data_IF_541422240068
#
_entry.id   IF_541422240068
#
_cell.length_a   1.000
_cell.length_b   1.000
_cell.length_c   1.000
_cell.angle_alpha   90.00
_cell.angle_beta   90.00
_cell.angle_gamma   90.00
#
_symmetry.space_group_name_H-M   'P 1'
#
loop_
_entity.id
_entity.type
_entity.pdbx_description
1 polymer ?
#
# COMPACT_ATOMS: atom_id res chain seq x y z
N UNK A 1 4.86 3.69 12.03
CA UNK A 1 5.50 3.34 10.61
C UNK A 1 6.40 2.75 10.27
N UNK A 2 6.16 1.62 9.15
CA UNK A 2 7.07 0.84 9.01
C UNK A 2 8.03 1.32 7.69
N UNK A 3 8.89 0.78 7.24
CA UNK A 3 9.67 1.37 6.09
C UNK A 3 8.43 1.72 4.52
N UNK A 4 7.95 0.55 4.23
CA UNK A 4 6.97 0.84 3.11
C UNK A 4 5.54 1.46 3.26
N UNK A 5 5.24 1.65 4.65
CA UNK A 5 4.24 2.41 4.89
C UNK A 5 4.65 4.47 4.50
N UNK A 6 6.16 4.10 5.05
CA UNK A 6 6.54 6.16 4.83
C UNK A 6 6.92 6.07 3.62
N UNK A 7 7.31 5.29 2.83
CA UNK A 7 7.28 5.63 1.43
C UNK A 7 6.21 5.53 0.95
N UNK A 8 5.11 4.85 0.86
CA UNK A 8 3.75 5.29 0.78
C UNK A 8 3.05 6.61 0.60
N UNK A 9 3.05 6.59 2.19
CA UNK A 9 2.56 7.86 2.99
C UNK A 9 3.74 9.57 1.88
N UNK A 10 4.62 8.94 1.65
CA UNK A 10 5.36 10.60 1.26
C UNK A 10 5.11 10.49 -0.48
N UNK A 11 5.05 9.14 -0.79
CA UNK A 11 4.61 9.27 -2.36
C UNK A 11 3.52 9.46 -2.60
N UNK A 12 2.11 9.77 -1.88
CA UNK A 12 1.14 10.21 -2.38
C UNK A 12 0.95 11.30 -2.23
N UNK A 13 1.70 12.14 -1.39
CA UNK A 13 1.83 13.66 -0.79
C UNK A 13 2.63 14.47 -2.11
N UNK A 14 3.80 13.72 -2.49
CA UNK A 14 4.98 14.10 -3.30
C UNK A 14 4.02 13.99 -4.88
N UNK A 15 3.25 12.72 -5.68
CA UNK A 15 2.36 12.73 -6.61
C UNK A 15 1.29 14.00 -6.52
N UNK A 16 0.54 14.07 -5.23
CA UNK A 16 -0.18 15.47 -4.81
C UNK A 16 0.34 17.05 -5.23
N UNK A 17 1.63 16.82 -5.44
CA UNK A 17 2.24 18.80 -5.01
C UNK A 17 3.21 18.57 -6.43
N UNK A 18 3.88 17.79 -6.88
CA UNK A 18 4.69 17.91 -7.10
C UNK A 18 4.74 18.32 -9.00
N UNK A 19 3.47 18.30 -9.38
CA UNK A 19 3.45 18.52 -10.70
C UNK A 19 3.11 20.09 -10.51
N UNK A 20 2.61 20.87 -9.92
CA UNK A 20 1.79 21.99 -9.15
C UNK A 20 3.22 23.31 -9.15
N UNK A 21 4.25 22.16 -8.62
CA UNK A 21 5.50 23.14 -8.85
C UNK A 21 6.77 22.80 -9.70
N UNK A 22 6.46 21.73 -10.99
CA UNK A 22 6.90 21.77 -11.99
C UNK A 22 8.33 20.33 -11.81
N UNK A 23 7.96 20.35 -10.54
CA UNK A 23 9.30 18.81 -10.35
C UNK A 23 8.37 17.72 -11.06
N UNK A 24 9.67 16.98 -11.97
CA UNK A 24 9.06 15.90 -12.53
C UNK A 24 9.59 14.51 -11.51
N UNK A 25 11.02 14.82 -11.33
CA UNK A 25 11.28 13.57 -10.45
C UNK A 25 10.69 13.58 -8.87
N UNK A 26 9.60 12.53 -8.94
CA UNK A 26 9.06 11.86 -7.32
C UNK A 26 9.91 11.52 -6.63
N UNK A 27 11.12 10.45 -7.31
CA UNK A 27 12.05 8.83 -6.60
C UNK A 27 13.24 9.94 -5.77
N UNK A 28 13.67 10.97 -6.39
CA UNK A 28 14.47 11.43 -5.70
C UNK A 28 13.82 12.27 -4.28
N UNK A 29 12.90 12.67 -4.29
CA UNK A 29 11.88 13.67 -3.09
C UNK A 29 11.36 13.01 -1.91
N UNK A 30 11.15 11.60 -2.23
CA UNK A 30 10.90 10.37 -1.33
C UNK A 30 12.09 10.23 -0.83
N UNK A 31 13.52 10.15 -1.76
CA UNK A 31 14.88 9.49 -1.19
C UNK A 31 15.07 10.61 0.03
N UNK A 32 15.28 11.75 -0.83
CA UNK A 32 15.99 12.73 0.46
C UNK A 32 14.86 12.72 1.90
N UNK A 33 13.55 12.47 1.88
CA UNK A 33 12.57 12.30 2.41
C UNK A 33 12.74 11.64 3.46
N UNK A 34 13.58 10.02 2.74
CA UNK A 34 14.43 9.35 3.74
C UNK A 34 15.11 9.46 4.31
N UNK A 35 15.98 10.02 3.87
CA UNK A 35 16.94 10.23 4.13
C UNK A 35 17.56 11.40 5.67
N UNK A 36 16.57 12.68 4.96
CA UNK A 36 17.00 13.69 6.14
C UNK A 36 16.25 13.24 7.39
N UNK A 37 15.38 12.55 7.60
CA UNK A 37 14.00 11.53 8.53
C UNK A 37 14.45 10.79 9.20
N UNK A 38 15.43 10.04 8.35
CA UNK A 38 15.86 8.48 8.96
C UNK A 38 14.53 7.98 9.21
N UNK A 39 13.92 8.10 8.22
CA UNK A 39 12.40 6.86 8.11
C UNK A 39 11.69 7.38 8.72
N UNK A 40 11.56 8.87 9.06
CA UNK A 40 10.26 9.63 9.88
C UNK A 40 10.72 9.37 11.29
N UNK A 41 12.04 8.82 11.65
CA UNK A 41 11.94 9.03 12.76
C UNK A 41 13.11 9.99 14.31
N UNK A 42 13.42 10.64 13.11
CA UNK A 42 13.92 11.71 13.50
C UNK A 42 13.29 12.69 14.35
N UNK A 43 13.67 13.15 15.94
CA UNK A 43 12.99 14.05 16.18
C UNK A 43 12.43 15.43 15.84
N UNK A 44 12.89 15.77 14.75
CA UNK A 44 12.75 17.08 13.73
C UNK A 44 11.72 15.86 12.92
N UNK A 45 11.30 15.04 12.39
CA UNK A 45 10.76 14.72 11.55
C UNK A 45 8.79 14.20 12.12
N UNK A 46 9.13 13.40 13.07
CA UNK A 46 8.50 12.78 14.27
C UNK A 46 7.36 13.62 15.11
N UNK A 47 7.81 14.62 15.36
CA UNK A 47 7.49 15.68 16.83
C UNK A 47 7.19 17.16 15.57
N UNK A 48 7.79 16.99 14.49
CA UNK A 48 7.48 18.58 14.43
C UNK A 48 7.45 18.57 12.53
N UNK A 49 6.98 17.42 12.25
CA UNK A 49 6.52 16.76 10.58
C UNK A 49 7.81 17.91 9.70
N UNK A 50 8.98 17.72 10.29
CA UNK A 50 9.76 18.44 9.08
C UNK A 50 10.76 17.14 8.67
N UNK A 51 10.51 16.57 7.63
CA UNK A 51 10.97 15.18 7.09
C UNK A 51 12.39 15.69 5.72
N UNK A 52 11.98 16.60 5.75
CA UNK A 52 13.20 17.39 4.69
C UNK A 52 14.24 18.22 5.19
N UNK A 53 14.93 18.18 6.91
CA UNK A 53 15.69 18.83 7.54
C UNK A 53 15.84 20.37 7.19
N UNK A 54 14.03 21.15 6.85
CA UNK A 54 14.27 22.23 5.87
C UNK A 54 14.44 23.79 7.25
N UNK A 55 15.53 24.01 6.91
CA UNK A 55 15.87 25.42 8.22
C UNK A 55 14.92 26.67 7.55
N UNK A 56 14.77 27.79 8.77
CA UNK A 56 13.45 28.77 8.50
C UNK A 56 14.17 29.71 7.60
N UNK A 57 15.84 29.77 7.48
CA UNK A 57 16.36 30.91 6.86
C UNK A 57 15.31 32.53 7.20
N UNK A 58 15.84 33.34 6.30
CA UNK A 58 14.74 34.85 6.59
C UNK A 58 13.38 34.56 6.46
N UNK A 59 13.01 33.72 5.34
CA UNK A 59 11.83 34.16 4.68
C UNK A 59 10.56 33.14 5.28
N UNK A 60 10.73 32.53 6.43
CA UNK A 60 10.19 31.25 7.07
C UNK A 60 9.56 32.29 8.42
N UNK A 61 7.83 32.46 8.04
CA UNK A 61 7.41 32.73 9.21
C UNK A 61 6.35 32.11 9.90
N UNK A 62 6.48 30.52 9.99
CA UNK A 62 5.17 29.79 10.34
C UNK A 62 6.67 29.38 12.02
N UNK A 63 5.63 27.81 12.40
CA UNK A 63 5.98 27.19 13.33
C UNK A 63 7.86 27.11 13.71
N UNK A 64 8.65 26.89 14.53
CA UNK A 64 10.16 26.65 14.25
C UNK A 64 10.50 26.24 15.56
N UNK A 65 11.74 25.37 15.66
CA UNK A 65 12.42 24.49 16.79
C UNK A 65 13.35 24.57 16.51
N UNK A 66 14.23 25.36 17.83
CA UNK A 66 15.82 25.20 18.01
C UNK A 66 16.48 24.30 18.36
N UNK A 67 16.99 23.13 17.08
CA UNK A 67 18.01 21.86 17.75
C UNK A 67 19.67 21.82 16.89
N UNK A 68 19.80 20.86 17.73
CA UNK A 68 21.32 20.97 17.15
C UNK A 68 21.48 20.12 15.93
N UNK A 69 22.14 20.33 14.69
CA UNK A 69 22.40 19.51 13.51
C UNK A 69 23.82 19.11 13.56
N UNK A 70 24.46 18.59 12.36
CA UNK A 70 25.83 18.55 12.16
C UNK A 70 26.13 18.71 10.62
N UNK A 71 27.13 19.69 10.70
CA UNK A 71 27.45 20.77 8.80
C UNK A 71 28.83 19.33 8.71
N UNK A 72 28.89 19.39 7.32
CA UNK A 72 30.33 19.26 6.82
C UNK A 72 30.66 19.87 6.45
N UNK A 73 31.74 21.09 6.42
CA UNK A 73 32.77 22.04 6.31
C UNK A 73 33.94 21.70 5.27
N UNK A 74 34.40 20.75 5.82
CA UNK A 74 35.03 19.90 5.83
C UNK A 74 35.12 18.40 5.36
N UNK A 75 35.21 17.81 4.27
CA UNK A 75 34.98 16.30 3.94
C UNK A 75 35.46 15.52 5.05
N UNK A 76 35.21 14.99 5.36
CA UNK A 76 35.09 13.55 6.59
C UNK A 76 35.18 14.34 7.89
N UNK A 77 34.33 15.50 8.36
CA UNK A 77 34.54 16.46 9.25
C UNK A 77 32.93 17.08 9.48
N UNK A 78 32.51 16.66 10.63
CA UNK A 78 31.23 17.08 10.98
C UNK A 78 31.46 17.85 11.93
N UNK A 79 30.87 19.02 12.45
CA UNK A 79 30.86 20.40 13.15
C UNK A 79 29.30 19.90 13.81
N UNK A 80 29.29 20.40 15.06
CA UNK A 80 27.53 20.47 15.52
C UNK A 80 27.65 21.70 15.81
N UNK A 81 26.22 22.27 15.22
CA UNK A 81 25.96 23.49 15.33
C UNK A 81 24.38 23.22 15.74
N UNK A 82 23.54 24.36 16.18
CA UNK A 82 22.61 24.67 16.17
C UNK A 82 21.84 25.84 15.74
N UNK A 83 20.25 25.24 14.79
CA UNK A 83 19.46 26.04 13.88
C UNK A 83 18.38 25.87 14.41
N UNK A 84 17.68 26.46 13.48
CA UNK A 84 15.86 27.20 13.70
C UNK A 84 15.24 26.09 12.73
N UNK A 85 14.78 24.78 12.77
CA UNK A 85 14.18 24.74 11.81
C UNK A 85 12.61 24.43 11.65
N UNK A 86 12.19 24.60 10.46
CA UNK A 86 10.68 25.14 10.38
C UNK A 86 9.93 23.11 10.69
N UNK A 87 8.48 23.88 11.71
CA UNK A 87 7.58 22.89 12.10
C UNK A 87 6.45 23.46 11.57
N UNK A 88 5.65 21.45 11.30
CA UNK A 88 4.76 21.29 10.07
C UNK A 88 3.39 20.64 11.10
N UNK A 89 1.87 20.82 11.43
CA UNK A 89 0.95 20.61 11.80
C UNK A 89 0.54 19.13 11.63
N UNK A 90 1.33 18.57 10.04
CA UNK A 90 1.12 17.10 9.73
C UNK A 90 1.99 16.73 8.56
N UNK A 91 2.13 15.24 8.27
CA UNK A 91 2.97 14.90 7.26
C UNK A 91 2.79 15.67 5.97
N UNK A 92 1.42 16.11 5.94
CA UNK A 92 0.97 16.26 4.38
C UNK A 92 1.35 18.10 3.93
N UNK A 93 1.05 19.02 5.38
CA UNK A 93 1.97 20.06 5.95
C UNK A 93 3.48 19.79 5.02
N UNK A 94 4.09 18.93 6.33
CA UNK A 94 5.54 18.71 6.01
C UNK A 94 6.22 18.37 4.67
N UNK A 95 5.20 17.76 3.74
CA UNK A 95 6.42 17.44 2.63
C UNK A 95 5.34 18.27 1.41
N UNK A 96 4.57 19.21 1.77
CA UNK A 96 3.76 20.53 1.12
C UNK A 96 4.99 21.53 1.10
N UNK A 97 5.20 21.43 2.45
CA UNK A 97 6.43 22.81 2.86
C UNK A 97 7.66 22.49 2.05
N UNK A 98 8.08 21.21 1.94
CA UNK A 98 9.26 20.82 0.95
C UNK A 98 9.12 21.73 -0.49
N UNK A 99 8.17 21.63 -1.73
CA UNK A 99 7.75 22.35 -2.64
C UNK A 99 7.52 24.16 -2.22
N UNK A 100 7.35 24.33 -1.21
CA UNK A 100 7.17 25.70 -0.97
C UNK A 100 8.86 26.06 -0.64
N UNK A 101 9.32 25.17 -0.59
CA UNK A 101 10.84 25.55 0.00
C UNK A 101 11.81 26.15 -1.44
N UNK A 102 12.01 24.74 -2.15
CA UNK A 102 12.14 24.73 -3.61
C UNK A 102 11.80 26.13 -4.19
N UNK A 103 11.11 26.73 -3.79
CA UNK A 103 10.41 27.86 -4.34
C UNK A 103 11.53 28.91 -4.59
N UNK A 104 12.37 29.09 -3.48
CA UNK A 104 13.59 30.16 -3.12
C UNK A 104 14.51 29.73 -4.48
N UNK A 105 14.74 31.46 -4.92
CA UNK A 105 15.52 31.47 -6.10
C UNK A 105 16.72 30.22 -6.55
N UNK A 106 17.32 30.30 -5.76
CA UNK A 106 18.61 29.30 -6.22
C UNK A 106 18.32 27.81 -6.65
N UNK A 107 16.92 27.73 -6.24
CA UNK A 107 16.25 26.05 -6.43
C UNK A 107 15.56 25.94 -7.69
N UNK A 108 15.21 26.99 -8.29
CA UNK A 108 13.86 27.11 -9.58
C UNK A 108 14.62 26.21 -10.89
N UNK A 109 15.91 26.55 -10.74
CA UNK A 109 16.62 25.52 -11.83
C UNK A 109 16.16 23.84 -11.64
N UNK A 110 15.58 23.21 -10.60
CA UNK A 110 14.76 22.31 -10.39
C UNK A 110 13.81 21.82 -11.51
N UNK A 111 13.15 22.75 -11.73
CA UNK A 111 12.32 22.64 -12.91
C UNK A 111 12.32 21.75 -13.70
N UNK A 112 11.48 21.05 -14.51
CA UNK A 112 11.42 20.09 -15.47
C UNK A 112 12.62 18.84 -15.72
N UNK A 113 13.25 19.05 -14.32
CA UNK A 113 14.58 17.98 -14.30
C UNK A 113 14.19 16.43 -14.26
N UNK A 114 14.33 15.77 -15.29
CA UNK A 114 13.04 14.02 -15.31
C UNK A 114 14.68 12.68 -14.94
N UNK A 115 15.60 13.40 -14.93
CA UNK A 115 16.77 12.26 -14.67
C UNK A 115 17.19 12.62 -12.74
N UNK A 116 16.30 11.62 -12.06
CA UNK A 116 16.42 11.94 -10.49
C UNK A 116 18.13 11.79 -10.10
N UNK A 117 19.59 11.48 -10.67
CA UNK A 117 20.53 11.45 -10.23
C UNK A 117 20.99 13.02 -10.58
N UNK A 118 20.25 14.05 -11.52
CA UNK A 118 20.84 14.80 -11.73
C UNK A 118 19.90 16.47 -11.30
N UNK A 119 18.67 15.44 -10.70
CA UNK A 119 17.73 16.42 -9.74
C UNK A 119 18.39 16.40 -8.28
N UNK A 120 19.01 15.57 -8.02
CA UNK A 120 20.04 15.39 -6.56
C UNK A 120 21.50 16.10 -6.97
N UNK A 121 22.04 16.28 -7.33
CA UNK A 121 22.89 16.95 -7.89
C UNK A 121 22.67 18.55 -7.91
N UNK A 122 21.53 19.05 -8.81
CA UNK A 122 21.36 20.22 -8.63
C UNK A 122 21.02 20.73 -7.93
N UNK A 123 20.14 20.29 -6.97
CA UNK A 123 19.91 20.96 -5.50
C UNK A 123 20.60 20.63 -4.69
N UNK A 124 21.71 19.82 -4.33
CA UNK A 124 22.84 19.70 -3.56
C UNK A 124 24.24 20.67 -3.70
N UNK A 125 24.15 21.18 -5.32
CA UNK A 125 24.96 22.71 -6.18
C UNK A 125 24.68 23.67 -5.15
N UNK A 126 23.24 23.82 -5.62
CA UNK A 126 22.57 25.11 -4.90
C UNK A 126 22.28 24.87 -3.29
N UNK A 127 23.09 24.41 -2.47
CA UNK A 127 23.33 23.99 -1.19
C UNK A 127 22.36 23.69 -0.18
N UNK A 128 21.68 23.05 -1.32
CA UNK A 128 20.56 22.26 0.04
C UNK A 128 21.31 21.10 0.88
N UNK A 129 22.30 20.63 0.88
CA UNK A 129 23.03 19.65 1.43
C UNK A 129 24.83 19.77 1.36
N UNK A 130 25.56 19.88 2.30
CA UNK A 130 26.93 19.81 2.74
C UNK A 130 27.42 18.55 2.21
N UNK A 131 26.91 17.31 2.33
CA UNK A 131 27.79 16.54 2.28
C UNK A 131 28.01 15.99 1.00
N UNK A 132 29.59 15.67 1.08
CA UNK A 132 29.81 14.37 -0.56
C UNK A 132 29.46 13.43 -0.92
N UNK A 133 28.80 12.69 0.03
CA UNK A 133 28.11 11.38 -0.47
C UNK A 133 26.60 11.78 -0.22
N UNK A 134 26.30 13.00 -0.26
CA UNK A 134 24.69 13.45 -0.41
C UNK A 134 23.76 12.41 -1.79
N UNK A 135 24.71 12.86 -2.66
CA UNK A 135 23.85 12.39 -4.21
C UNK A 135 24.08 10.67 -4.15
N UNK A 136 24.92 10.33 -3.29
CA UNK A 136 25.11 8.87 -3.74
C UNK A 136 23.97 8.04 -2.78
N UNK A 137 24.15 8.44 -1.89
CA UNK A 137 23.08 7.94 -0.62
C UNK A 137 21.52 7.98 -1.09
N UNK A 138 21.33 8.84 -1.66
CA UNK A 138 19.69 9.35 -1.81
C UNK A 138 19.43 8.47 -3.27
N UNK A 139 20.29 8.33 -3.99
CA UNK A 139 19.97 7.28 -5.16
C UNK A 139 20.25 6.11 -4.65
N UNK A 140 21.25 5.53 -3.95
CA UNK A 140 21.17 4.20 -2.78
C UNK A 140 19.96 4.07 -2.73
N UNK A 141 18.87 4.74 -2.24
CA UNK A 141 18.13 4.58 -1.44
C UNK A 141 16.68 4.28 -2.68
N UNK A 142 17.13 5.41 -3.67
CA UNK A 142 16.37 5.51 -5.47
C UNK A 142 16.27 3.97 -5.27
N UNK A 143 17.23 3.13 -5.76
CA UNK A 143 17.57 1.96 -6.46
C UNK A 143 16.96 0.57 -5.65
N UNK A 144 17.51 0.74 -4.19
CA UNK A 144 17.24 0.21 -2.98
C UNK A 144 15.85 -0.09 -3.32
N UNK A 145 14.51 0.98 -2.99
CA UNK A 145 13.61 0.97 -2.89
C UNK A 145 12.63 0.73 -4.18
N UNK A 146 13.54 0.77 -5.37
CA UNK A 146 12.54 1.20 -6.68
C UNK A 146 12.01 1.72 -6.77
N UNK A 147 12.17 3.08 -6.40
CA UNK A 147 11.54 4.68 -6.24
C UNK A 147 11.36 5.15 -7.43
N UNK A 148 11.91 4.86 -8.93
CA UNK A 148 12.03 5.41 -10.07
C UNK A 148 10.43 5.04 -10.89
N UNK A 149 9.95 3.93 -9.74
CA UNK A 149 8.74 4.04 -9.74
C UNK A 149 7.39 4.92 -10.03
N UNK A 150 8.18 5.62 -8.94
CA UNK A 150 7.22 6.88 -8.48
C UNK A 150 7.40 7.98 -9.79
N UNK A 151 8.63 7.60 -11.06
CA UNK A 151 8.74 9.20 -11.62
C UNK A 151 8.13 8.86 -13.06
N UNK A 152 7.14 7.78 -13.35
CA UNK A 152 6.54 7.39 -14.36
C UNK A 152 5.12 7.38 -13.69
N UNK A 153 4.44 8.07 -14.62
CA UNK A 153 2.91 8.71 -14.41
C UNK A 153 2.04 7.13 -14.78
N UNK A 154 2.29 6.33 -15.71
CA UNK A 154 1.36 5.29 -15.71
C UNK A 154 1.70 3.49 -14.70
N UNK A 155 3.41 4.50 -14.18
CA UNK A 155 3.10 3.42 -12.94
C UNK A 155 2.52 4.08 -11.72
N UNK A 156 2.50 5.25 -11.43
CA UNK A 156 2.03 5.71 -10.53
C UNK A 156 0.83 5.68 -10.34
N UNK A 157 -0.28 5.67 -11.32
CA UNK A 157 -1.36 5.26 -11.58
C UNK A 157 -1.69 3.86 -11.19
N UNK A 158 -1.00 2.93 -11.76
CA UNK A 158 -0.95 1.89 -11.79
C UNK A 158 -0.95 1.61 -9.61
N UNK A 159 0.38 1.83 -9.39
CA UNK A 159 0.47 2.13 -7.64
C UNK A 159 -0.62 2.63 -7.04
N UNK A 160 -1.37 3.87 -6.91
CA UNK A 160 -2.47 4.36 -6.81
C UNK A 160 -3.55 3.46 -6.67
N UNK A 161 -4.08 1.97 -7.40
CA UNK A 161 -4.98 1.32 -7.39
C UNK A 161 -4.74 0.59 -6.61
N UNK A 162 -4.30 0.22 -5.24
CA UNK A 162 -3.72 -0.93 -4.64
C UNK A 162 -4.35 -0.93 -3.51
N UNK A 163 -5.20 -1.75 -2.76
CA UNK A 163 -5.69 -2.04 -1.90
C UNK A 163 -4.83 -1.70 -0.25
N UNK A 164 -3.59 -1.22 -0.72
CA UNK A 164 -2.67 -0.13 0.61
C UNK A 164 -2.96 0.84 0.23
N UNK A 165 -3.37 1.37 -0.47
CA UNK A 165 -3.73 3.08 -0.93
C UNK A 165 -4.99 3.49 -0.35
N UNK A 166 -5.46 2.53 -0.16
CA UNK A 166 -7.51 2.57 0.32
C UNK A 166 -7.41 2.47 1.71
N UNK A 167 -6.60 1.33 2.09
CA UNK A 167 -6.40 0.78 3.42
C UNK A 167 -5.38 2.16 3.87
N UNK A 168 -4.51 3.01 3.35
CA UNK A 168 -3.91 3.65 3.91
C UNK A 168 -5.18 5.42 3.77
N UNK A 169 -5.28 5.33 3.09
CA UNK A 169 -6.75 6.69 3.38
C UNK A 169 -7.44 6.37 4.55
N UNK A 170 -7.64 4.93 4.73
CA UNK A 170 -8.97 4.85 5.36
C UNK A 170 -8.36 5.19 7.03
N UNK A 171 -6.69 4.53 6.79
CA UNK A 171 -6.34 4.82 8.51
C UNK A 171 -5.87 6.44 8.61
N UNK A 172 -5.29 7.04 7.84
CA UNK A 172 -5.50 8.72 7.91
C UNK A 172 -6.66 9.12 8.55
N UNK A 173 -8.08 8.51 8.27
CA UNK A 173 -9.23 8.77 9.07
C UNK A 173 -9.79 8.38 10.43
N UNK A 174 -9.01 7.78 10.67
CA UNK A 174 -9.01 7.09 12.03
C UNK A 174 -9.44 8.13 12.60
N UNK A 175 -10.43 8.01 13.85
CA UNK A 175 -10.56 8.82 15.08
C UNK A 175 -11.40 10.13 14.60
N UNK A 176 -11.17 10.43 13.37
CA UNK A 176 -12.34 11.64 12.60
C UNK A 176 -13.84 11.08 13.35
N UNK A 177 -14.42 12.27 13.80
CA UNK A 177 -16.02 12.16 15.02
C UNK A 177 -16.62 12.95 14.12
N UNK A 178 -17.87 13.08 14.65
CA UNK A 178 -18.95 13.98 15.09
C UNK A 178 -18.89 15.32 15.83
N UNK A 179 -18.50 14.66 16.92
CA UNK A 179 -18.52 15.31 18.32
C UNK A 179 -17.06 16.37 18.06
N UNK A 180 -16.14 16.75 17.53
CA UNK A 180 -14.82 17.20 17.42
C UNK A 180 -15.27 18.13 15.65
N UNK A 181 -16.74 17.80 14.90
CA UNK A 181 -16.72 18.11 13.99
C UNK A 181 -15.43 17.46 12.57
N UNK A 182 -14.83 16.61 12.90
CA UNK A 182 -13.80 16.30 12.35
C UNK A 182 -14.16 15.33 10.89
N UNK A 183 -14.93 14.78 11.30
CA UNK A 183 -15.84 13.89 9.55
C UNK A 183 -16.57 14.89 8.83
N UNK A 184 -16.58 15.87 9.11
CA UNK A 184 -17.07 16.97 7.94
C UNK A 184 -16.33 16.73 6.40
N UNK A 185 -14.58 16.79 6.89
CA UNK A 185 -13.86 16.69 5.70
C UNK A 185 -13.75 15.70 4.73
N UNK A 186 -14.92 14.16 5.22
CA UNK A 186 -15.13 13.32 4.65
C UNK A 186 -16.62 13.88 4.28
N UNK A 187 -17.22 14.27 4.19
CA UNK A 187 -18.76 14.30 3.59
C UNK A 187 -18.19 15.49 2.68
N UNK A 188 -17.50 16.50 2.46
CA UNK A 188 -17.17 17.52 2.28
C UNK A 188 -16.25 16.67 0.66
N UNK A 189 -15.51 15.86 1.45
CA UNK A 189 -14.37 15.21 -0.20
C UNK A 189 -15.41 14.67 -0.82
N UNK A 190 -16.62 13.96 -0.51
CA UNK A 190 -17.57 13.39 -1.00
C UNK A 190 -18.55 14.04 -2.00
N UNK A 191 -18.83 15.45 -1.19
CA UNK A 191 -20.01 16.48 -1.75
C UNK A 191 -19.14 17.14 -3.20
N UNK A 192 -18.17 17.11 -3.21
CA UNK A 192 -17.29 18.02 -4.02
C UNK A 192 -17.21 17.07 -5.44
N UNK A 193 -17.17 15.83 -5.58
CA UNK A 193 -16.79 14.84 -6.34
C UNK A 193 -18.62 15.05 -7.30
N UNK A 194 -18.34 14.94 -8.65
CA UNK A 194 -19.42 15.18 -9.80
C UNK A 194 -19.54 13.44 -10.59
N UNK A 195 -20.70 13.64 -10.99
CA UNK A 195 -21.86 13.78 -10.82
C UNK A 195 -21.76 12.76 -9.12
N UNK A 196 -23.03 13.76 -8.60
CA UNK A 196 -23.25 13.06 -6.95
C UNK A 196 -24.62 12.12 -7.47
N UNK A 197 -23.83 10.95 -6.38
CA UNK A 197 -24.94 9.86 -6.15
C UNK A 197 -26.68 9.93 -5.94
N UNK A 198 -27.42 9.59 -6.87
CA UNK A 198 -28.99 10.17 -6.45
C UNK A 198 -29.24 11.65 -6.85
N UNK A 199 -28.20 12.30 -7.37
CA UNK A 199 -28.19 13.79 -7.28
C UNK A 199 -28.34 14.44 -6.09
N UNK A 200 -28.31 14.10 -4.73
CA UNK A 200 -27.93 14.57 -2.90
C UNK A 200 -26.48 14.40 -2.77
N UNK A 201 -26.66 15.59 -1.94
CA UNK A 201 -25.39 16.38 -1.55
C UNK A 201 -25.70 15.61 0.06
N UNK A 202 -24.61 14.74 0.63
CA UNK A 202 -25.14 14.57 1.90
C UNK A 202 -24.75 15.59 3.41
N UNK A 203 -25.52 15.55 4.20
CA UNK A 203 -25.66 16.46 5.11
C UNK A 203 -24.53 15.99 6.47
N UNK A 204 -24.17 16.67 7.36
CA UNK A 204 -23.73 16.77 8.23
C UNK A 204 -24.14 15.45 9.50
N UNK A 205 -25.15 15.84 9.16
CA UNK A 205 -26.40 14.75 10.30
C UNK A 205 -26.47 13.46 9.73
N UNK A 206 -26.46 13.33 8.21
CA UNK A 206 -27.05 12.41 7.96
C UNK A 206 -25.57 10.89 8.27
N UNK A 207 -26.29 9.62 8.06
CA UNK A 207 -25.76 8.31 8.49
C UNK A 207 -24.54 8.39 7.17
N UNK A 208 -23.17 8.26 7.41
CA UNK A 208 -22.10 8.46 6.14
C UNK A 208 -21.15 7.78 6.48
N UNK A 209 -22.06 5.99 6.84
CA UNK A 209 -20.88 5.40 6.17
C UNK A 209 -20.51 4.47 5.02
N UNK A 210 -21.09 4.79 4.35
CA UNK A 210 -21.23 4.79 2.84
C UNK A 210 -20.17 5.82 1.50
N UNK A 211 -20.58 6.71 2.24
CA UNK A 211 -20.25 8.03 2.04
C UNK A 211 -18.14 8.19 2.76
N UNK A 212 -18.19 7.38 3.64
CA UNK A 212 -16.65 7.21 3.59
C UNK A 212 -16.12 6.30 2.86
N UNK A 213 -16.79 5.40 2.72
CA UNK A 213 -15.74 4.20 1.66
C UNK A 213 -15.94 4.70 -0.04
N UNK A 214 -16.59 5.77 -0.35
CA UNK A 214 -17.10 6.36 -1.46
C UNK A 214 -15.90 7.50 -1.58
N UNK A 215 -15.53 8.28 -0.11
CA UNK A 215 -14.81 9.35 0.22
C UNK A 215 -13.04 8.88 -0.02
N UNK A 216 -12.92 7.87 0.44
CA UNK A 216 -11.98 6.84 0.44
C UNK A 216 -11.51 7.06 -1.11
N UNK A 217 -12.63 6.34 -2.01
CA UNK A 217 -12.25 5.62 -3.30
C UNK A 217 -11.73 6.93 -3.32
N UNK A 218 -12.60 7.99 -3.46
CA UNK A 218 -12.58 9.52 -4.15
C UNK A 218 -10.96 9.83 -3.53
N UNK A 219 -10.93 10.00 -2.80
CA UNK A 219 -9.24 10.94 -2.17
C UNK A 219 -8.34 10.01 -2.70
N UNK A 220 -8.25 8.21 -3.43
CA UNK A 220 -7.41 7.36 -4.00
C UNK A 220 -7.22 7.19 -5.59
N UNK A 221 -8.06 8.13 -6.29
CA UNK A 221 -8.55 7.92 -7.32
C UNK A 221 -9.30 6.67 -7.84
N UNK A 222 -9.98 5.83 -7.07
CA UNK A 222 -10.37 4.60 -7.47
C UNK A 222 -11.95 4.07 -7.76
N UNK A 223 -12.39 5.31 -8.27
CA UNK A 223 -13.91 5.34 -8.53
C UNK A 223 -14.31 4.37 -9.43
N UNK A 224 -13.32 4.24 -10.40
CA UNK A 224 -13.58 3.06 -11.24
C UNK A 224 -14.33 2.05 -10.78
N UNK A 225 -13.53 1.69 -9.71
CA UNK A 225 -13.36 -0.19 -8.82
C UNK A 225 -13.90 0.26 -7.69
N UNK A 226 -14.08 1.04 -7.03
CA UNK A 226 -15.02 1.42 -6.06
C UNK A 226 -16.52 2.51 -6.09
N UNK A 227 -17.16 1.85 -6.30
CA UNK A 227 -18.53 2.64 -6.65
C UNK A 227 -18.70 4.08 -5.48
N UNK A 228 -19.12 5.12 -6.32
CA UNK A 228 -19.33 6.32 -5.29
C UNK A 228 -20.33 6.47 -5.08
N UNK A 229 -21.11 6.01 -4.22
CA UNK A 229 -22.51 5.92 -3.12
C UNK A 229 -22.56 6.18 -2.03
N UNK A 230 -23.83 6.95 -1.70
CA UNK A 230 -23.96 7.32 0.06
C UNK A 230 -25.00 6.44 0.08
N UNK A 231 -25.20 5.43 0.22
CA UNK A 231 -26.21 4.34 0.61
C UNK A 231 -25.69 2.96 0.26
N UNK A 232 -25.85 2.32 1.75
CA UNK A 232 -25.11 0.64 1.72
C UNK A 232 -25.76 0.20 0.62
N UNK A 233 -27.00 0.03 -0.12
CA UNK A 233 -27.11 -1.13 -0.40
C UNK A 233 -27.49 -1.06 -2.08
N UNK A 234 -27.75 0.46 -2.30
CA UNK A 234 -27.03 1.13 -3.65
C UNK A 234 -25.96 0.93 -3.98
N UNK A 235 -24.51 0.70 -2.91
CA UNK A 235 -23.53 0.49 -3.24
C UNK A 235 -22.90 -0.80 -3.64
N UNK A 236 -23.99 -2.31 -2.87
CA UNK A 236 -23.89 -3.25 -3.46
C UNK A 236 -24.63 -3.16 -4.65
N UNK A 237 -25.89 -2.78 -5.00
CA UNK A 237 -26.58 -2.95 -6.45
C UNK A 237 -25.04 -2.45 -7.57
N UNK A 238 -24.29 -1.44 -7.03
CA UNK A 238 -23.42 -0.82 -8.06
C UNK A 238 -22.11 -1.79 -8.36
N UNK A 239 -21.48 -2.60 -7.31
CA UNK A 239 -20.63 -3.59 -6.84
C UNK A 239 -21.15 -4.75 -8.30
N UNK A 240 -22.61 -5.34 -7.78
CA UNK A 240 -22.85 -6.63 -8.69
C UNK A 240 -23.09 -5.75 -10.20
N UNK A 241 -23.33 -4.75 -10.05
CA UNK A 241 -23.45 -4.13 -11.93
C UNK A 241 -21.61 -4.62 -12.49
N UNK A 242 -20.80 -4.37 -11.43
CA UNK A 242 -19.70 -3.93 -11.87
C UNK A 242 -18.63 -5.57 -12.05
N UNK A 243 -19.50 -6.61 -11.45
CA UNK A 243 -19.23 -7.84 -11.17
C UNK A 243 -18.13 -8.10 -10.17
N UNK A 244 -18.42 -6.94 -9.37
CA UNK A 244 -17.42 -7.05 -8.44
C UNK A 244 -18.01 -7.76 -6.94
N UNK A 245 -18.92 -8.32 -6.84
CA UNK A 245 -19.66 -8.62 -5.94
C UNK A 245 -19.75 -10.27 -5.01
N UNK A 246 -19.21 -10.39 -3.88
CA UNK A 246 -19.23 -11.70 -3.56
C UNK A 246 -19.73 -11.72 -2.46
N UNK A 247 -21.09 -12.81 -2.04
CA UNK A 247 -21.94 -13.28 -1.59
C UNK A 247 -21.92 -14.31 -0.59
N UNK A 248 -20.75 -14.49 -0.57
CA UNK A 248 -20.48 -16.21 -0.28
C UNK A 248 -19.94 -16.44 1.21
N UNK A 249 -20.61 -16.39 2.09
CA UNK A 249 -20.32 -16.95 3.31
C UNK A 249 -19.00 -18.03 3.62
N UNK A 250 -18.79 -18.03 2.36
CA UNK A 250 -17.02 -19.37 2.76
C UNK A 250 -16.09 -18.34 2.37
N UNK A 251 -16.08 -16.87 1.87
CA UNK A 251 -15.19 -16.42 1.20
C UNK A 251 -14.27 -15.66 2.63
N UNK A 252 -13.15 -15.91 2.23
CA UNK A 252 -11.79 -15.54 3.11
C UNK A 252 -11.56 -14.30 2.49
N UNK A 253 -11.90 -12.97 3.27
CA UNK A 253 -12.18 -12.04 2.67
C UNK A 253 -10.62 -11.40 2.28
N UNK A 254 -9.94 -10.20 1.67
CA UNK A 254 -8.99 -9.85 1.11
C UNK A 254 -8.49 -8.28 2.25
N UNK A 255 -7.59 -7.91 2.57
CA UNK A 255 -7.16 -6.57 2.90
C UNK A 255 -7.86 -5.30 1.57
N UNK A 256 -8.94 -4.24 2.20
CA UNK A 256 -9.18 -3.84 0.65
C UNK A 256 -10.66 -4.29 -0.28
N UNK A 257 -10.43 -5.55 0.68
CA UNK A 257 -12.52 -6.03 0.36
C UNK A 257 -13.26 -4.71 1.22
N UNK A 258 -14.29 -4.73 0.36
CA UNK A 258 -15.37 -3.65 0.77
C UNK A 258 -16.16 -4.47 1.62
N UNK A 259 -16.21 -4.67 3.56
CA UNK A 259 -17.71 -5.36 3.59
C UNK A 259 -18.75 -4.70 3.90
N UNK A 260 -19.83 -5.34 3.75
CA UNK A 260 -21.47 -5.21 3.97
C UNK A 260 -21.80 -5.63 5.31
N UNK A 261 -22.62 -4.92 6.11
CA UNK A 261 -23.27 -5.44 7.08
C UNK A 261 -24.45 -5.29 7.17
N UNK A 262 -25.58 -6.49 7.88
CA UNK A 262 -26.65 -6.67 8.05
C UNK A 262 -26.86 -7.28 9.13
N UNK A 263 -27.75 -6.23 10.36
CA UNK A 263 -27.82 -6.54 11.65
C UNK A 263 -28.65 -8.11 11.57
N UNK A 264 -29.75 -8.11 10.98
CA UNK A 264 -30.52 -9.45 11.13
C UNK A 264 -29.71 -10.85 10.34
N UNK A 265 -28.70 -11.01 9.94
CA UNK A 265 -27.72 -11.94 8.98
C UNK A 265 -27.45 -12.68 10.76
N UNK A 266 -27.79 -14.44 11.18
CA UNK A 266 -27.71 -15.10 11.80
C UNK A 266 -26.39 -15.61 11.74
N UNK A 267 -25.76 -15.48 10.72
CA UNK A 267 -24.38 -15.91 10.59
C UNK A 267 -24.15 -17.44 10.21
N UNK A 268 -25.40 -17.83 9.04
CA UNK A 268 -25.89 -19.68 8.84
C UNK A 268 -26.24 -19.16 7.25
N UNK A 269 -25.16 -19.53 6.38
CA UNK A 269 -25.64 -19.28 4.84
C UNK A 269 -26.20 -18.05 4.37
N UNK A 270 -26.37 -18.19 3.23
CA UNK A 270 -25.52 -16.60 2.13
C UNK A 270 -26.55 -15.61 2.96
N UNK A 271 -26.30 -14.27 3.21
CA UNK A 271 -27.44 -13.42 3.57
C UNK A 271 -27.41 -12.75 2.60
N UNK A 272 -28.99 -12.47 1.98
CA UNK A 272 -29.53 -11.90 0.74
C UNK A 272 -30.47 -10.70 1.41
N UNK A 273 -30.26 -9.96 2.81
CA UNK A 273 -30.89 -8.90 3.26
C UNK A 273 -30.48 -7.34 2.71
N UNK A 274 -31.15 -6.56 3.66
CA UNK A 274 -30.86 -5.31 3.20
C UNK A 274 -29.40 -4.31 3.64
N UNK A 275 -28.45 -4.31 3.21
CA UNK A 275 -27.63 -3.83 4.53
C UNK A 275 -27.78 -2.29 5.14
N UNK A 276 -26.90 -2.85 6.43
CA UNK A 276 -27.02 -1.45 7.10
C UNK A 276 -25.99 -1.02 7.18
N UNK A 277 -24.93 -1.27 6.97
CA UNK A 277 -23.39 -0.57 7.59
C UNK A 277 -22.17 -1.56 6.53
N UNK A 278 -21.66 -0.25 6.02
CA UNK A 278 -20.41 -0.94 5.10
C UNK A 278 -19.29 -0.38 6.02
N UNK A 279 -17.62 -1.06 5.83
CA UNK A 279 -16.08 -1.05 6.20
C UNK A 279 -15.23 -1.14 5.18
N UNK A 280 -14.28 -1.13 5.12
CA UNK A 280 -13.08 -1.11 4.74
C UNK A 280 -12.11 -2.44 5.32
N UNK A 281 -11.95 -3.70 4.77
CA UNK A 281 -10.87 -4.64 5.24
C UNK A 281 -9.67 -4.21 5.44
N UNK A 282 -8.69 -3.84 6.48
CA UNK A 282 -7.53 -3.51 6.71
C UNK A 282 -6.63 -4.91 6.93
N UNK A 283 -6.87 -5.34 7.24
CA UNK A 283 -6.43 -7.07 8.11
C UNK A 283 -6.94 -8.31 8.10
N UNK A 284 -6.50 -9.23 7.46
CA UNK A 284 -6.78 -10.59 7.63
C UNK A 284 -5.75 -11.16 8.63
N UNK A 285 -6.48 -11.96 9.48
CA UNK A 285 -5.29 -12.71 10.51
C UNK A 285 -6.21 -13.82 10.84
N UNK A 286 -5.60 -15.20 10.43
CA UNK A 286 -6.56 -16.28 10.59
C UNK A 286 -7.61 -16.35 10.49
N UNK A 287 -8.93 -16.52 11.33
CA UNK A 287 -10.39 -16.30 11.15
C UNK A 287 -10.51 -15.22 11.50
N UNK A 288 -9.89 -13.87 11.72
CA UNK A 288 -10.44 -12.94 11.85
C UNK A 288 -9.73 -11.83 10.75
N UNK A 289 -11.08 -10.68 10.71
CA UNK A 289 -10.61 -9.46 10.12
C UNK A 289 -10.57 -8.36 10.89
N UNK A 290 -9.83 -7.11 10.80
CA UNK A 290 -10.06 -5.99 11.07
C UNK A 290 -10.54 -5.28 10.59
N UNK A 291 -11.50 -4.17 10.51
CA UNK A 291 -12.12 -3.39 9.14
C UNK A 291 -12.18 -2.02 9.76
N UNK A 292 -11.69 -1.02 9.11
CA UNK A 292 -12.12 0.53 9.25
C UNK A 292 -13.89 0.80 8.81
N UNK A 293 -14.59 1.49 9.81
CA UNK A 293 -15.28 1.92 10.02
C UNK A 293 -15.48 3.50 9.85
N UNK A 294 -16.35 4.07 8.62
CA UNK A 294 -17.31 5.62 9.23
C UNK A 294 -18.25 5.66 9.72
N UNK A 295 -18.73 6.58 10.45
CA UNK A 295 -20.01 6.50 11.26
C UNK A 295 -20.00 5.48 12.40
N UNK A 296 -18.66 4.68 13.05
CA UNK A 296 -19.02 3.54 13.61
C UNK A 296 -19.20 4.41 15.10
N UNK A 297 -19.82 4.46 15.70
CA UNK A 297 -20.08 5.01 16.89
C UNK A 297 -19.91 6.54 16.63
N UNK A 298 -20.21 7.09 15.38
CA UNK A 298 -20.61 8.52 15.22
C UNK A 298 -18.41 9.05 15.03
N UNK A 299 -18.20 7.68 14.75
CA UNK A 299 -16.65 8.14 14.71
C UNK A 299 -16.09 7.50 13.01
N UNK A 300 -14.72 7.38 13.11
CA UNK A 300 -14.08 6.52 12.07
C UNK A 300 -13.70 5.30 13.39
N UNK A 301 -13.26 4.45 13.06
CA UNK A 301 -12.84 3.18 14.02
C UNK A 301 -12.69 1.99 13.99
N UNK A 302 -11.64 1.38 14.60
CA UNK A 302 -11.73 -0.37 13.88
C UNK A 302 -12.82 -0.75 14.75
N UNK A 303 -13.05 -2.05 13.84
CA UNK A 303 -13.82 -3.32 14.29
C UNK A 303 -12.73 -5.06 13.90
N UNK A 304 -13.07 -6.19 15.06
CA UNK A 304 -12.64 -7.17 14.67
C UNK A 304 -13.74 -7.93 14.82
N UNK A 305 -13.87 -8.68 13.64
CA UNK A 305 -14.72 -9.58 13.58
C UNK A 305 -14.39 -10.91 12.94
N UNK A 306 -14.75 -12.07 13.12
CA UNK A 306 -14.80 -13.10 12.71
C UNK A 306 -14.61 -13.62 11.14
N UNK A 307 -14.17 -14.06 10.64
CA UNK A 307 -14.16 -14.32 8.81
C UNK A 307 -15.48 -15.00 9.08
N UNK A 308 -16.39 -14.47 8.36
CA UNK A 308 -17.74 -15.27 7.93
C UNK A 308 -18.97 -15.48 9.17
N UNK A 309 -18.29 -14.29 10.38
CA UNK A 309 -18.93 -14.56 11.72
C UNK A 309 -20.30 -13.68 11.45
N UNK A 310 -20.95 -14.07 11.84
CA UNK A 310 -22.78 -13.05 12.21
C UNK A 310 -22.66 -11.94 11.69
N UNK A 311 -23.63 -11.05 11.05
CA UNK A 311 -24.08 -9.67 10.42
C UNK A 311 -22.84 -9.57 9.34
N UNK A 312 -22.41 -10.59 8.50
CA UNK A 312 -21.84 -10.27 7.09
C UNK A 312 -22.32 -9.96 6.53
N UNK A 313 -22.79 -9.64 5.30
CA UNK A 313 -23.57 -9.12 4.17
C UNK A 313 -22.99 -10.29 3.13
N UNK A 314 -21.85 -9.53 3.01
CA UNK A 314 -21.04 -10.06 2.12
C UNK A 314 -19.74 -8.63 1.53
N UNK A 315 -19.57 -9.18 0.30
CA UNK A 315 -17.48 -8.43 0.16
C UNK A 315 -18.09 -7.65 -1.37
N UNK A 316 -17.72 -6.02 -1.71
CA UNK A 316 -17.54 -5.40 -2.52
C UNK A 316 -16.28 -6.11 -2.64
N UNK A 317 -15.06 -6.53 -4.07
CA UNK A 317 -14.33 -6.99 -4.23
C UNK A 317 -13.44 -6.38 -5.24
N UNK A 318 -13.27 -4.62 -4.97
CA UNK A 318 -12.43 -4.09 -5.73
C UNK A 318 -11.07 -4.75 -6.74
N UNK A 319 -11.28 -4.39 -8.05
CA UNK A 319 -9.94 -5.21 -8.93
C UNK A 319 -8.99 -4.44 -8.32
N UNK A 320 -7.99 -4.30 -7.68
CA UNK A 320 -6.78 -3.49 -7.47
C UNK A 320 -6.07 -4.17 -8.46
N UNK A 321 -5.07 -3.17 -8.39
CA UNK A 321 -3.95 -3.76 -9.54
C UNK A 321 -3.06 -4.08 -8.81
N UNK A 322 -2.26 -5.47 -9.28
CA UNK A 322 -1.23 -6.25 -8.77
C UNK A 322 -0.42 -5.31 -8.52
N UNK A 323 -0.41 -5.02 -7.50
CA UNK A 323 1.00 -4.38 -6.92
C UNK A 323 2.18 -5.18 -6.78
N UNK A 324 3.42 -5.01 -7.60
CA UNK A 324 4.62 -5.38 -7.49
C UNK A 324 5.48 -5.10 -6.25
N UNK A 325 5.46 -6.32 -5.85
CA UNK A 325 6.60 -6.27 -4.35
C UNK A 325 6.97 -7.45 -4.44
N UNK A 326 8.30 -7.57 -5.07
CA UNK A 326 9.69 -7.89 -4.82
C UNK A 326 10.16 -7.01 -3.82
N UNK A 327 11.17 -7.99 -2.85
CA UNK A 327 12.43 -8.06 -2.08
C UNK A 327 12.82 -8.16 -0.91
N UNK A 328 13.14 -9.61 -1.10
CA UNK A 328 14.89 -10.08 -0.61
C UNK A 328 14.98 -9.41 0.71
N UNK A 329 15.83 -9.78 1.98
CA UNK A 329 16.39 -10.90 1.50
C UNK A 329 16.64 -11.37 3.44
N UNK A 330 17.24 -12.57 3.55
CA UNK A 330 18.11 -12.94 4.35
C UNK A 330 18.24 -12.91 5.39
N UNK A 331 18.37 -13.77 6.71
CA UNK A 331 18.98 -13.40 7.99
C UNK A 331 18.64 -15.23 9.01
N UNK A 332 19.37 -16.26 9.04
CA UNK A 332 19.28 -17.11 9.86
C UNK A 332 18.77 -17.26 11.30
N UNK A 333 18.13 -18.41 11.55
CA UNK A 333 18.63 -19.70 12.09
C UNK A 333 17.70 -19.98 13.74
N UNK A 334 16.60 -20.75 14.01
CA UNK A 334 16.57 -21.87 14.83
C UNK A 334 15.11 -21.55 15.70
N UNK A 335 14.61 -22.94 15.57
CA UNK A 335 13.23 -23.16 16.36
C UNK A 335 11.86 -23.79 15.30
N UNK A 336 12.26 -25.06 15.95
CA UNK A 336 11.22 -26.44 15.20
C UNK A 336 9.36 -26.14 15.15
N UNK A 337 8.93 -26.78 14.16
CA UNK A 337 7.98 -27.56 14.48
C UNK A 337 6.73 -26.47 13.54
N UNK A 338 5.93 -27.23 12.65
CA UNK A 338 4.23 -26.92 12.09
C UNK A 338 3.81 -25.91 11.82
N UNK A 339 2.89 -26.56 10.60
CA UNK A 339 2.32 -25.88 9.64
C UNK A 339 2.74 -24.98 8.92
N UNK A 340 3.71 -24.91 8.19
CA UNK A 340 4.74 -23.64 7.02
C UNK A 340 3.45 -23.53 5.86
N UNK A 341 3.31 -22.20 5.36
CA UNK A 341 3.10 -21.78 4.17
C UNK A 341 4.04 -22.21 3.37
N UNK A 342 3.62 -23.06 2.05
CA UNK A 342 4.31 -23.31 0.64
C UNK A 342 5.38 -22.00 0.71
N UNK A 343 6.34 -22.55 0.16
CA UNK A 343 7.35 -21.62 -0.36
C UNK A 343 7.30 -21.36 -2.06
N UNK A 344 7.14 -20.21 -2.55
CA UNK A 344 7.03 -20.11 -4.11
C UNK A 344 8.51 -19.70 -4.71
N UNK A 345 9.51 -19.30 -4.00
CA UNK A 345 11.05 -19.38 -3.99
C UNK A 345 10.92 -20.08 -4.88
N UNK A 346 11.52 -20.32 -6.36
CA UNK A 346 12.71 -21.36 -6.90
C UNK A 346 13.71 -21.34 -6.23
N UNK A 347 14.11 -22.93 -5.51
CA UNK A 347 15.20 -23.33 -4.96
C UNK A 347 16.11 -23.89 -5.89
N UNK A 348 15.93 -25.05 -6.93
CA UNK A 348 16.40 -25.01 -7.87
C UNK A 348 16.03 -25.90 -8.68
N UNK A 349 16.22 -25.72 -10.34
CA UNK A 349 15.69 -26.28 -11.53
C UNK A 349 15.66 -27.33 -11.41
N UNK A 350 14.83 -27.84 -11.94
CA UNK A 350 13.89 -29.61 -12.14
C UNK A 350 13.80 -30.05 -13.73
N UNK A 351 14.56 -30.93 -14.31
CA UNK A 351 13.72 -31.45 -15.31
C UNK A 351 13.30 -33.19 -15.47
N UNK A 352 12.02 -33.07 -15.81
CA UNK A 352 10.76 -33.35 -16.45
C UNK A 352 11.29 -34.99 -16.84
N UNK A 353 11.08 -35.85 -16.02
CA UNK A 353 12.01 -37.24 -16.38
C UNK A 353 10.36 -38.11 -17.18
N UNK A 354 9.31 -37.49 -16.86
CA UNK A 354 8.03 -38.49 -17.62
C UNK A 354 8.24 -38.68 -18.68
N UNK A 355 7.41 -38.97 -19.47
CA UNK A 355 6.43 -38.94 -20.49
C UNK A 355 5.41 -38.03 -20.96
N UNK A 356 4.44 -37.83 -19.47
CA UNK A 356 3.82 -36.86 -19.43
C UNK A 356 3.10 -36.31 -17.47
N UNK A 357 3.40 -35.87 -16.70
CA UNK A 357 3.35 -35.62 -15.91
C UNK A 357 1.61 -34.33 -15.06
N UNK A 358 1.30 -34.94 -14.72
CA UNK A 358 0.26 -34.32 -13.16
C UNK A 358 0.41 -32.72 -13.11
N UNK A 359 0.42 -31.84 -13.67
CA UNK A 359 0.77 -30.80 -12.38
C UNK A 359 -0.42 -30.52 -11.79
N UNK A 360 -0.58 -31.00 -9.98
CA UNK A 360 -2.20 -30.63 -9.43
C UNK A 360 -2.26 -29.67 -8.73
N UNK A 361 -3.55 -29.56 -8.17
CA UNK A 361 -3.53 -28.20 -7.28
C UNK A 361 -2.61 -27.87 -5.46
N UNK A 362 -2.55 -29.47 -5.26
CA UNK A 362 -2.38 -29.82 -3.53
C UNK A 362 -1.33 -31.34 -4.04
N UNK A 363 -0.39 -31.69 -3.12
CA UNK A 363 0.57 -32.42 -3.22
C UNK A 363 -0.91 -33.93 -2.75
N UNK A 364 -0.73 -34.97 -3.85
CA UNK A 364 -1.52 -36.25 -3.43
C UNK A 364 -2.22 -36.29 -5.28
N UNK A 365 -2.26 -37.54 -5.68
CA UNK A 365 -3.26 -37.94 -6.60
C UNK A 365 -4.22 -37.85 -6.61
N UNK A 366 -5.00 -37.69 -5.68
CA UNK A 366 -6.68 -37.19 -5.67
C UNK A 366 -7.08 -35.89 -5.90
N UNK A 367 -5.66 -35.05 -5.62
CA UNK A 367 -6.19 -33.69 -5.92
C UNK A 367 -6.28 -33.20 -7.82
N UNK A 368 -6.97 -32.27 -8.51
CA UNK A 368 -7.35 -32.55 -9.38
C UNK A 368 -6.29 -31.57 -10.76
N UNK A 369 -5.80 -31.36 -11.41
CA UNK A 369 -5.08 -30.85 -12.31
C UNK A 369 -5.26 -29.48 -12.30
N UNK A 370 -4.23 -28.44 -12.46
CA UNK A 370 -4.67 -26.88 -12.26
C UNK A 370 -4.85 -26.64 -13.99
N UNK A 371 -5.53 -25.65 -14.12
CA UNK A 371 -6.61 -25.31 -15.39
C UNK A 371 -5.41 -24.99 -16.17
N UNK A 372 -4.43 -24.05 -15.90
CA UNK A 372 -3.71 -23.11 -16.75
C UNK A 372 -2.55 -23.46 -16.71
N UNK A 373 -2.05 -25.18 -16.18
CA UNK A 373 -0.67 -25.75 -17.22
C UNK A 373 -1.20 -27.50 -16.43
N UNK A 374 -1.90 -27.90 -17.09
CA UNK A 374 -2.35 -29.40 -16.26
C UNK A 374 -1.29 -30.37 -16.62
N UNK A 375 -0.19 -30.39 -17.49
CA UNK A 375 0.86 -31.43 -17.81
C UNK A 375 1.90 -30.57 -18.19
N UNK A 376 3.04 -31.41 -18.00
CA UNK A 376 4.45 -31.15 -17.98
C UNK A 376 4.74 -32.66 -18.99
N UNK A 377 5.98 -32.52 -19.66
CA UNK A 377 6.70 -33.48 -20.37
C UNK A 377 7.97 -33.74 -20.49
N UNK A 378 8.39 -35.05 -20.81
CA UNK A 378 9.70 -35.17 -20.65
C UNK A 378 10.50 -34.32 -21.41
N UNK A 379 11.54 -33.48 -20.36
CA UNK A 379 12.44 -32.79 -20.57
C UNK A 379 12.61 -31.44 -19.90
N UNK A 380 11.32 -31.20 -20.16
CA UNK A 380 10.84 -29.66 -19.76
C UNK A 380 11.37 -29.20 -17.96
N UNK A 381 11.63 -28.13 -18.11
CA UNK A 381 12.45 -27.48 -17.06
C UNK A 381 11.29 -26.63 -16.23
N UNK A 382 11.44 -26.94 -14.60
CA UNK A 382 10.57 -26.41 -13.64
C UNK A 382 11.61 -25.62 -12.91
N UNK A 383 10.70 -24.58 -11.94
CA UNK A 383 11.78 -24.19 -10.96
C UNK A 383 11.29 -24.80 -9.67
N UNK A 384 11.73 -26.11 -9.08
CA UNK A 384 11.35 -26.29 -8.06
C UNK A 384 11.42 -25.61 -6.47
N UNK A 385 10.33 -25.18 -6.00
CA UNK A 385 10.45 -24.01 -5.09
C UNK A 385 9.82 -24.72 -3.24
N UNK A 386 9.16 -25.86 -3.81
CA UNK A 386 8.69 -26.08 -1.98
C UNK A 386 8.99 -28.03 -1.92
N UNK A 387 9.09 -29.01 -1.47
CA UNK A 387 8.62 -29.73 -0.85
C UNK A 387 7.47 -30.13 0.18
N UNK A 388 6.67 -30.81 -0.40
CA UNK A 388 5.39 -31.26 0.50
C UNK A 388 5.68 -32.71 0.51
N UNK A 389 5.01 -33.17 1.77
CA UNK A 389 4.34 -34.72 1.99
C UNK A 389 3.17 -35.07 1.90
N UNK A 390 2.94 -35.52 0.64
CA UNK A 390 1.16 -36.22 1.04
C UNK A 390 1.19 -37.05 2.00
N UNK A 391 -0.40 -37.54 1.82
CA UNK A 391 -1.06 -38.02 3.09
C UNK A 391 -0.10 -39.80 2.66
N UNK A 392 0.07 -40.19 1.69
CA UNK A 392 0.90 -41.47 1.56
C UNK A 392 2.27 -41.51 1.87
N UNK A 393 2.92 -40.61 2.16
CA UNK A 393 3.67 -39.74 3.11
C UNK A 393 4.83 -39.72 1.94
N UNK A 394 4.66 -39.90 0.83
CA UNK A 394 5.47 -39.44 -0.66
C UNK A 394 5.86 -38.04 -0.73
N UNK A 395 6.99 -37.57 -1.14
CA UNK A 395 7.28 -36.37 -1.16
C UNK A 395 6.52 -35.83 -2.69
N UNK A 396 6.37 -34.60 -2.67
CA UNK A 396 5.58 -33.86 -3.85
C UNK A 396 6.73 -32.86 -3.77
N UNK A 397 6.46 -32.10 -5.06
CA UNK A 397 7.82 -30.39 -5.32
C UNK A 397 6.54 -29.68 -5.65
N UNK A 398 6.40 -28.80 -5.10
CA UNK A 398 5.68 -27.52 -5.55
C UNK A 398 6.55 -26.83 -6.46
N UNK A 399 6.25 -26.46 -7.44
CA UNK A 399 6.81 -26.14 -8.92
C UNK A 399 6.48 -24.98 -9.32
N UNK A 400 6.87 -24.29 -9.60
CA UNK A 400 6.73 -22.55 -10.56
C UNK A 400 7.12 -22.89 -12.14
N UNK A 401 6.40 -22.90 -13.44
CA UNK A 401 6.44 -23.22 -14.53
C UNK A 401 6.43 -21.87 -15.23
N UNK A 402 7.21 -21.80 -16.43
CA UNK A 402 7.53 -20.37 -17.03
C UNK A 402 7.67 -19.13 -16.36
N UNK A 403 7.61 -18.95 -15.15
CA UNK A 403 7.99 -18.05 -14.25
C UNK A 403 6.86 -17.55 -13.54
N UNK A 404 5.42 -17.61 -13.56
CA UNK A 404 4.57 -17.69 -13.51
C UNK A 404 3.13 -19.04 -13.04
N UNK A 405 3.66 -20.12 -13.34
CA UNK A 405 2.19 -20.70 -12.73
C UNK A 405 2.87 -22.06 -12.42
N UNK A 406 1.72 -22.13 -11.07
CA UNK A 406 2.12 -22.77 -9.69
C UNK A 406 1.29 -24.62 -9.84
N UNK A 407 1.78 -25.39 -9.41
CA UNK A 407 1.28 -27.07 -8.86
C UNK A 407 2.23 -27.86 -8.46
N UNK A 408 1.65 -29.10 -7.97
CA UNK A 408 1.93 -29.99 -7.24
C UNK A 408 2.56 -30.75 -8.39
N UNK A 409 3.89 -31.68 -8.08
CA UNK A 409 4.18 -32.70 -9.16
C UNK A 409 4.80 -33.66 -8.04
N UNK A 410 4.48 -34.87 -8.71
CA UNK A 410 5.30 -36.27 -7.71
C UNK A 410 6.80 -36.02 -7.96
N UNK A 411 7.64 -35.86 -6.59
CA UNK A 411 9.00 -35.74 -6.63
C UNK A 411 9.59 -37.07 -7.79
N UNK A 412 9.10 -38.00 -7.97
CA UNK A 412 9.52 -39.26 -8.45
C UNK A 412 9.43 -38.87 -10.03
N UNK A 413 9.31 -37.64 -10.61
CA UNK A 413 9.55 -37.69 -11.67
C UNK A 413 10.41 -35.89 -11.94
N UNK A 414 11.11 -35.79 -11.45
CA UNK A 414 11.99 -34.21 -11.37
C UNK A 414 13.45 -34.97 -10.56
N UNK A 415 14.32 -34.91 -11.36
CA UNK A 415 15.52 -34.47 -11.50
C UNK A 415 16.34 -33.50 -11.38
N UNK A 416 17.14 -33.26 -10.42
CA UNK A 416 18.02 -31.30 -10.65
C UNK A 416 18.90 -31.60 -12.18
N UNK A 417 18.69 -30.52 -12.36
CA UNK A 417 18.85 -30.21 -14.17
C UNK A 417 20.25 -30.25 -14.64
#
# INVERSE_FOLDING_TARGET
MNKKEFITAVAGYVDKYASAYGILVHSSVIAQAILESGWGKSTLAAKYHNYFGLKCGTKWNGGLVNLSTKEEYTPGTLTSIRDNFRTYSSMEEGVKGYFEFIQLSRYQNLKGITDPRKYLETIREDGFATSSDYVKNCMALVEQYELRKYDNAKERETMAKTAATLIAQAKAWVGCREADGSHKKIIDTYNVHRPLARNYSVKYTDAWCATFVSACAIKTGMTDIIPTECGCGQMIALFQKLGEWDENDARVPRPGDIVFYDWDDSGKGDNTGWPDHVGIVEKVSGSTITVIEGNKGNAVGRRTLQVNGKYIRGYGVPKYNSGSSQNTSSGNASGSSSSGGINKTPKWVGKVTASSLNVRKWAGKEYGRIKSYPYLYRGNLVDVCDTVKASDGKAWYYIRIAGKYYGFVSSDYIVKA
#
